data_IF_206363816537
#
_entry.id   IF_206363816537
#
_cell.length_a   1.000
_cell.length_b   1.000
_cell.length_c   1.000
_cell.angle_alpha   90.00
_cell.angle_beta   90.00
_cell.angle_gamma   90.00
#
_symmetry.space_group_name_H-M   'P 1'
#
loop_
_entity.id
_entity.type
_entity.pdbx_description
1 polymer ?
#
# COMPACT_ATOMS: atom_id res chain seq x y z
N UNK A 1 -9.77 -5.31 15.46
CA UNK A 1 -9.57 -3.48 15.06
C UNK A 1 -9.65 -3.46 13.96
N UNK A 2 -10.26 -2.30 13.59
CA UNK A 2 -10.95 -1.56 11.76
C UNK A 2 -9.95 -0.48 11.52
N UNK A 3 -9.48 -0.64 10.70
CA UNK A 3 -8.35 0.75 10.26
C UNK A 3 -9.45 0.86 8.46
N UNK A 4 -9.26 2.52 8.29
CA UNK A 4 -9.65 2.82 6.95
C UNK A 4 -8.78 3.72 6.55
N UNK A 5 -8.82 2.95 4.78
CA UNK A 5 -8.04 3.49 3.59
C UNK A 5 -8.78 4.55 3.73
N UNK A 6 -7.45 6.00 4.06
CA UNK A 6 -7.93 7.66 3.26
C UNK A 6 -7.45 8.20 2.00
N UNK A 7 -8.02 8.24 0.58
CA UNK A 7 -7.09 8.57 -0.09
C UNK A 7 -7.00 7.49 -1.13
N UNK A 8 -6.68 7.87 -2.53
CA UNK A 8 -6.38 6.54 -3.50
C UNK A 8 -7.16 6.05 -3.69
N UNK A 9 -6.93 4.95 -4.72
CA UNK A 9 -7.99 4.03 -4.81
C UNK A 9 -8.60 3.13 -3.74
N UNK A 10 -8.22 2.77 -2.70
CA UNK A 10 -9.05 2.03 -1.79
C UNK A 10 -9.65 2.99 -0.74
N UNK A 11 -9.82 4.43 -1.31
CA UNK A 11 -10.24 5.67 -0.29
C UNK A 11 -11.79 4.75 0.23
N UNK A 12 -12.01 4.98 1.40
CA UNK A 12 -13.28 4.41 2.09
C UNK A 12 -13.47 2.83 2.80
N UNK A 13 -12.51 2.44 1.89
CA UNK A 13 -12.20 0.52 2.27
C UNK A 13 -11.59 0.63 3.97
N UNK A 14 -12.78 -0.31 4.94
CA UNK A 14 -12.51 -1.15 6.15
C UNK A 14 -11.91 -1.75 6.00
N UNK A 15 -10.64 -2.69 6.74
CA UNK A 15 -10.29 -3.42 6.50
C UNK A 15 -9.88 -4.16 8.77
N UNK A 16 -9.74 -4.86 8.71
CA UNK A 16 -9.84 -5.89 10.44
C UNK A 16 -8.51 -6.09 10.39
N UNK A 17 -7.92 -5.65 11.11
CA UNK A 17 -6.72 -6.04 11.30
C UNK A 17 -5.90 -5.73 12.85
N UNK A 18 -5.81 -6.95 13.05
CA UNK A 18 -5.14 -7.61 14.30
C UNK A 18 -3.51 -6.56 15.15
N UNK A 19 -3.32 -6.50 16.41
CA UNK A 19 -1.96 -5.59 16.53
C UNK A 19 -0.67 -6.32 15.89
N UNK A 20 -1.01 -7.96 15.59
CA UNK A 20 -0.29 -8.28 15.18
C UNK A 20 0.49 -8.34 13.54
N UNK A 21 -1.33 -7.56 12.94
CA UNK A 21 -0.66 -7.58 11.66
C UNK A 21 -0.53 -5.97 11.39
N UNK A 22 -0.21 -5.15 12.19
CA UNK A 22 -0.19 -3.44 12.24
C UNK A 22 0.98 -3.51 11.24
N UNK A 23 1.11 -3.23 10.30
CA UNK A 23 2.84 -2.46 10.08
C UNK A 23 2.41 -0.49 9.67
N UNK A 24 3.71 -0.64 9.25
CA UNK A 24 3.86 0.98 8.77
C UNK A 24 3.65 1.47 7.85
N UNK A 25 3.49 0.32 7.04
CA UNK A 25 2.75 0.71 5.05
C UNK A 25 2.63 -0.15 4.68
N UNK A 26 1.19 0.19 3.84
CA UNK A 26 0.71 -1.41 3.37
C UNK A 26 0.74 -0.91 1.84
N UNK A 27 1.32 -2.01 1.00
CA UNK A 27 1.52 -1.51 -1.03
C UNK A 27 0.08 -3.05 -1.29
N UNK A 28 -0.06 -2.12 -1.95
CA UNK A 28 -1.57 -2.94 -2.76
C UNK A 28 -1.15 -2.82 -4.03
N UNK A 29 -0.99 -4.33 -4.59
CA UNK A 29 -1.00 -4.59 -6.31
C UNK A 29 -2.31 -3.69 -6.85
N UNK A 30 -2.00 -3.58 -8.12
CA UNK A 30 -3.13 -2.95 -8.58
C UNK A 30 -2.94 -3.60 -10.25
N UNK A 31 -3.75 -4.21 -10.62
CA UNK A 31 -3.27 -4.74 -12.06
C UNK A 31 -3.85 -3.97 -13.42
N UNK A 32 -3.67 -3.06 -14.38
CA UNK A 32 -4.19 -1.60 -15.10
C UNK A 32 -4.63 -2.64 -16.55
N UNK A 33 -5.46 -2.20 -16.94
CA UNK A 33 -5.85 -2.85 -18.48
C UNK A 33 -4.58 -2.76 -19.43
N UNK A 34 -3.43 -2.36 -19.26
CA UNK A 34 -2.57 -3.03 -20.28
C UNK A 34 -1.61 -3.80 -19.52
N UNK A 35 -2.35 -4.42 -18.57
CA UNK A 35 -1.22 -5.52 -18.03
C UNK A 35 -0.40 -4.94 -17.13
N UNK A 36 0.17 -3.92 -16.87
CA UNK A 36 1.13 -3.65 -15.99
C UNK A 36 0.54 -3.27 -14.36
N UNK A 37 1.27 -3.53 -13.87
CA UNK A 37 1.01 -3.15 -12.34
C UNK A 37 1.42 -1.97 -11.20
N UNK A 38 0.59 -1.60 -10.75
CA UNK A 38 1.05 -0.02 -9.64
C UNK A 38 0.44 -0.28 -8.95
N UNK A 39 1.80 -0.04 -7.64
CA UNK A 39 1.17 -0.33 -6.64
C UNK A 39 1.66 0.88 -5.43
N UNK A 40 -0.01 0.78 -5.19
CA UNK A 40 -0.05 1.95 -4.45
C UNK A 40 -0.11 1.95 -2.77
N UNK A 41 0.54 2.88 -2.25
CA UNK A 41 1.46 2.71 -0.43
C UNK A 41 0.70 3.59 0.53
N UNK A 42 -0.11 2.71 1.06
CA UNK A 42 -0.58 3.67 2.57
C UNK A 42 0.24 3.82 3.42
N UNK A 43 0.31 5.02 4.69
CA UNK A 43 1.03 4.59 5.44
C UNK A 43 0.32 4.73 6.65
N UNK A 44 0.55 4.43 7.60
CA UNK A 44 -0.53 4.58 8.84
C UNK A 44 -0.17 6.27 9.74
N UNK A 45 -1.37 6.30 9.66
CA UNK A 45 -1.54 7.67 10.04
C UNK A 45 -1.12 7.25 11.55
N UNK A 46 -0.87 8.02 12.67
CA UNK A 46 -0.55 7.61 14.35
C UNK A 46 -1.71 8.63 14.89
N UNK A 47 -2.10 9.52 14.32
CA UNK A 47 -3.16 10.21 15.16
C UNK A 47 -4.50 9.45 15.30
N UNK A 48 -4.73 8.74 13.96
CA UNK A 48 -6.29 8.31 13.90
C UNK A 48 -6.13 6.92 13.68
N UNK A 49 -4.54 6.05 13.61
CA UNK A 49 -4.74 4.46 13.44
C UNK A 49 -4.95 4.49 11.93
N UNK A 50 -5.58 5.08 11.07
CA UNK A 50 -6.30 4.76 9.50
C UNK A 50 -4.63 4.60 8.56
N UNK A 51 -4.96 4.71 7.49
CA UNK A 51 -4.11 4.42 6.61
C UNK A 51 -4.09 5.40 5.28
N UNK A 52 -3.41 6.52 5.47
CA UNK A 52 -3.51 7.75 4.32
C UNK A 52 -2.51 7.24 3.20
N UNK A 53 -3.53 7.23 2.14
CA UNK A 53 -2.34 7.32 0.67
C UNK A 53 -1.06 7.99 0.33
N UNK A 54 -0.28 7.71 -0.03
CA UNK A 54 1.28 8.38 0.05
C UNK A 54 1.33 8.40 -1.18
N UNK A 55 0.97 7.46 -2.32
CA UNK A 55 1.54 7.34 -3.20
C UNK A 55 1.39 6.55 -4.61
N UNK A 56 2.26 6.33 -5.71
CA UNK A 56 2.05 5.43 -6.09
C UNK A 56 3.26 4.93 -6.69
N UNK A 57 3.69 3.63 -6.90
CA UNK A 57 5.03 3.39 -7.64
C UNK A 57 4.57 2.23 -8.60
N UNK A 58 5.68 1.75 -9.35
CA UNK A 58 6.19 0.78 -9.83
C UNK A 58 6.77 -0.75 -9.16
N UNK A 59 6.43 -1.61 -9.11
CA UNK A 59 7.21 -2.92 -8.82
C UNK A 59 8.61 -2.41 -8.98
N UNK A 60 9.47 -2.21 -10.11
CA UNK A 60 10.62 -2.40 -10.34
C UNK A 60 11.19 -1.29 -9.40
N UNK A 61 10.79 -0.21 -9.25
CA UNK A 61 11.32 0.60 -8.12
C UNK A 61 11.28 0.39 -6.97
N UNK A 62 10.14 -0.38 -6.12
CA UNK A 62 10.42 -0.59 -4.96
C UNK A 62 10.39 -2.11 -4.91
N UNK A 63 10.12 -3.08 -5.57
CA UNK A 63 11.40 -4.59 -5.28
C UNK A 63 12.15 -4.85 -5.99
N UNK A 64 12.99 -3.54 -6.29
CA UNK A 64 14.56 -3.77 -7.32
C UNK A 64 15.40 -4.78 -6.56
N UNK A 65 15.74 -5.34 -7.17
CA UNK A 65 16.39 -6.53 -6.75
C UNK A 65 17.55 -6.06 -7.29
N UNK A 66 18.21 -6.35 -7.35
CA UNK A 66 19.11 -6.05 -7.68
C UNK A 66 19.73 -6.98 -8.34
N UNK A 67 20.12 -7.25 -9.11
CA UNK A 67 20.27 -7.70 -9.62
C UNK A 67 20.51 -8.31 -10.45
N UNK A 68 20.93 -8.00 -10.22
CA UNK A 68 21.70 -8.06 -10.86
C UNK A 68 22.07 -8.69 -11.01
N UNK A 69 22.43 -8.90 -11.40
CA UNK A 69 23.72 -8.78 -11.79
C UNK A 69 24.27 -8.96 -11.82
N UNK A 70 24.49 -9.74 -12.53
CA UNK A 70 24.76 -9.52 -12.81
C UNK A 70 25.18 -10.30 -12.80
#
# INVERSE_FOLDING_TARGET
MIREFVGGPMDGTRIPLDEDDLTDEIHIDMINLNGSITVHIYVEDEETGNYKYDGESSPEDLYEEEEDEE
#
